data_IF_294720195556
#
_entry.id   IF_294720195556
#
_cell.length_a   1.000
_cell.length_b   1.000
_cell.length_c   1.000
_cell.angle_alpha   90.00
_cell.angle_beta   90.00
_cell.angle_gamma   90.00
#
_symmetry.space_group_name_H-M   'P 1'
#
loop_
_entity.id
_entity.type
_entity.pdbx_description
1 polymer ?
#
# COMPACT_ATOMS: atom_id res chain seq x y z
N UNK A 1 -13.02 15.46 33.33
CA UNK A 1 -12.50 15.19 32.10
C UNK A 1 -12.99 13.85 31.59
N UNK A 2 -14.20 13.58 30.88
CA UNK A 2 -14.48 12.56 30.54
C UNK A 2 -13.65 12.24 28.94
N UNK A 3 -13.47 10.56 29.69
CA UNK A 3 -12.78 9.71 28.48
C UNK A 3 -13.90 9.95 27.86
N UNK A 4 -13.63 9.75 25.50
CA UNK A 4 -14.36 9.55 25.11
C UNK A 4 -13.64 8.69 24.60
N UNK A 5 -13.84 7.17 24.31
CA UNK A 5 -13.16 5.69 23.61
C UNK A 5 -14.24 6.00 22.62
N UNK A 6 -13.43 6.27 21.29
CA UNK A 6 -14.18 6.26 19.60
C UNK A 6 -14.19 4.90 20.13
N UNK A 7 -15.17 3.93 19.68
CA UNK A 7 -15.45 2.53 19.19
C UNK A 7 -15.77 2.44 17.70
N UNK A 8 -14.58 2.84 17.16
CA UNK A 8 -14.96 1.70 15.90
C UNK A 8 -14.52 0.71 15.89
N UNK A 9 -16.05 0.19 15.83
CA UNK A 9 -16.16 -1.59 15.84
C UNK A 9 -16.37 -1.72 14.42
N UNK A 10 -15.64 -3.35 14.79
CA UNK A 10 -15.21 -4.42 13.18
C UNK A 10 -16.60 -4.32 12.69
N UNK A 11 -17.54 -4.23 13.01
CA UNK A 11 -18.71 -3.88 11.75
C UNK A 11 -18.40 -2.64 10.78
N UNK A 12 -18.20 -1.53 11.55
CA UNK A 12 -17.91 -0.40 10.25
C UNK A 12 -16.55 -0.73 9.42
N UNK A 13 -15.64 -1.49 10.05
CA UNK A 13 -14.73 -1.74 9.28
C UNK A 13 -15.22 -3.02 8.26
N UNK A 14 -15.61 -3.69 7.83
CA UNK A 14 -16.48 -4.74 7.78
C UNK A 14 -17.10 -4.18 6.45
N UNK A 15 -18.16 -2.99 6.66
CA UNK A 15 -18.84 -2.46 6.13
C UNK A 15 -18.09 -1.54 4.78
N UNK A 16 -17.26 -0.94 5.55
CA UNK A 16 -16.46 -0.22 4.23
C UNK A 16 -15.41 -1.38 3.32
N UNK A 17 -15.16 -2.28 3.69
CA UNK A 17 -15.01 -3.90 2.74
C UNK A 17 -16.17 -3.66 1.95
N UNK A 18 -16.96 -3.96 2.59
CA UNK A 18 -18.55 -4.20 1.47
C UNK A 18 -18.76 -3.38 0.35
N UNK A 19 -18.34 -2.14 0.22
CA UNK A 19 -18.73 -1.24 -0.75
C UNK A 19 -18.00 -0.76 -1.68
N UNK A 20 -16.75 -1.97 -1.80
CA UNK A 20 -16.14 -2.09 -3.10
C UNK A 20 -16.42 -3.10 -4.11
N UNK A 21 -17.01 -2.24 -5.46
CA UNK A 21 -17.13 -2.37 -6.11
C UNK A 21 -18.07 -4.03 -6.77
N UNK A 22 -19.48 -3.67 -7.79
CA UNK A 22 -20.55 -4.65 -8.14
C UNK A 22 -19.14 -5.64 -9.19
N UNK A 23 -18.63 -6.85 -8.77
CA UNK A 23 -18.19 -7.76 -10.45
C UNK A 23 -19.18 -7.22 -11.63
N UNK A 24 -18.97 -6.59 -12.05
CA UNK A 24 -19.69 -6.23 -13.45
C UNK A 24 -18.64 -7.20 -14.38
N UNK A 25 -19.27 -8.65 -14.48
CA UNK A 25 -18.51 -9.56 -15.95
C UNK A 25 -19.05 -8.41 -16.78
N UNK A 26 -18.58 -7.77 -17.54
CA UNK A 26 -18.61 -7.14 -19.13
C UNK A 26 -18.16 -8.33 -19.65
N UNK A 27 -18.62 -8.15 -20.73
CA UNK A 27 -17.93 -8.98 -22.45
C UNK A 27 -17.40 -7.98 -22.51
N UNK A 28 -16.10 -8.53 -23.48
CA UNK A 28 -14.98 -7.66 -23.85
C UNK A 28 -15.98 -6.32 -24.79
N UNK A 29 -16.29 -5.14 -24.14
CA UNK A 29 -16.85 -4.44 -25.02
C UNK A 29 -15.68 -3.13 -24.85
N UNK A 30 -15.15 -2.45 -25.83
CA UNK A 30 -14.68 -0.75 -25.59
C UNK A 30 -15.12 -0.27 -24.30
N UNK A 31 -15.09 -0.21 -23.43
CA UNK A 31 -14.93 0.73 -22.22
C UNK A 31 -14.08 2.07 -22.28
N UNK A 32 -14.63 3.13 -23.35
CA UNK A 32 -14.17 4.14 -24.08
C UNK A 32 -14.20 5.51 -22.50
N UNK A 33 -13.32 5.34 -21.78
CA UNK A 33 -13.10 6.30 -20.68
C UNK A 33 -13.70 7.40 -21.11
N UNK A 34 -14.27 8.12 -20.22
CA UNK A 34 -14.72 9.34 -20.28
C UNK A 34 -13.73 10.64 -19.77
N UNK A 35 -12.98 10.88 -20.54
CA UNK A 35 -11.97 11.77 -19.94
C UNK A 35 -12.31 13.24 -19.81
N UNK A 36 -13.39 13.32 -20.19
CA UNK A 36 -13.90 14.95 -19.61
C UNK A 36 -14.64 14.63 -18.23
N UNK A 37 -14.12 13.71 -17.54
CA UNK A 37 -15.41 13.73 -16.34
C UNK A 37 -14.40 14.49 -14.87
N UNK A 38 -13.19 15.54 -15.37
CA UNK A 38 -12.83 16.56 -14.80
C UNK A 38 -13.17 18.04 -14.89
N UNK A 39 -13.53 17.86 -16.43
CA UNK A 39 -14.34 18.93 -17.14
C UNK A 39 -15.07 19.59 -16.37
N UNK A 40 -16.41 18.39 -16.32
CA UNK A 40 -17.83 18.59 -16.47
C UNK A 40 -18.32 19.69 -15.42
N UNK A 41 -18.37 20.91 -14.88
CA UNK A 41 -18.53 20.96 -13.79
C UNK A 41 -20.32 20.70 -13.35
N UNK A 42 -19.86 20.42 -11.89
CA UNK A 42 -20.52 20.55 -10.66
C UNK A 42 -20.35 21.47 -10.07
N UNK A 43 -21.67 22.44 -9.46
CA UNK A 43 -21.01 23.92 -8.77
C UNK A 43 -20.71 23.38 -7.31
N UNK A 44 -19.90 21.96 -7.04
CA UNK A 44 -19.39 21.69 -5.80
C UNK A 44 -17.88 23.12 -5.62
N UNK A 45 -17.45 23.24 -4.05
CA UNK A 45 -16.27 24.00 -4.16
C UNK A 45 -15.19 23.55 -4.69
N UNK A 46 -14.29 24.55 -5.47
CA UNK A 46 -13.48 23.83 -6.04
C UNK A 46 -12.38 23.34 -5.51
N UNK A 47 -12.18 22.00 -5.95
CA UNK A 47 -10.91 21.21 -5.55
C UNK A 47 -10.03 22.14 -5.00
N UNK A 48 -9.46 21.74 -3.86
CA UNK A 48 -7.66 22.48 -3.27
C UNK A 48 -7.02 21.76 -4.37
N UNK A 49 -5.94 22.60 -5.15
CA UNK A 49 -5.16 21.76 -5.67
C UNK A 49 -3.70 21.74 -5.22
N UNK A 50 -3.12 21.20 -4.98
CA UNK A 50 -1.87 20.55 -4.64
C UNK A 50 -0.24 20.25 -5.99
N UNK A 51 0.34 20.78 -6.00
CA UNK A 51 1.74 20.61 -7.00
C UNK A 51 3.02 20.09 -6.42
N UNK A 52 3.62 18.83 -7.39
CA UNK A 52 4.91 18.77 -6.95
C UNK A 52 5.65 18.19 -7.82
N UNK A 53 7.05 17.40 -7.79
CA UNK A 53 7.98 17.74 -8.81
C UNK A 53 7.36 16.13 -9.32
N UNK A 54 7.00 15.22 -8.09
CA UNK A 54 6.66 13.89 -8.50
C UNK A 54 5.14 13.87 -7.22
N UNK A 55 4.04 12.85 -7.98
CA UNK A 55 3.38 12.36 -7.47
C UNK A 55 3.09 11.47 -7.26
N UNK A 56 3.22 10.06 -5.97
CA UNK A 56 3.61 9.05 -6.09
C UNK A 56 1.78 8.63 -5.51
N UNK A 57 1.20 7.84 -6.09
CA UNK A 57 0.08 7.03 -5.51
C UNK A 57 -0.02 5.74 -5.00
N UNK A 58 -0.32 5.64 -3.77
CA UNK A 58 0.20 4.14 -2.81
C UNK A 58 1.46 4.42 -2.40
N UNK A 59 1.15 3.93 -0.98
CA UNK A 59 2.33 4.55 0.13
C UNK A 59 3.08 3.30 1.13
N UNK A 60 2.65 2.42 -0.22
CA UNK A 60 3.42 0.77 0.25
C UNK A 60 5.15 1.21 0.18
N UNK A 61 5.57 -0.39 0.56
CA UNK A 61 6.66 0.07 1.06
C UNK A 61 7.60 0.39 -0.63
N UNK A 62 7.12 0.44 -1.87
CA UNK A 62 6.91 0.89 -3.13
C UNK A 62 7.44 2.24 -3.37
N UNK A 63 6.10 2.76 -2.75
CA UNK A 63 5.97 4.12 -3.02
C UNK A 63 6.59 4.97 -1.73
N UNK A 64 6.80 4.35 -1.01
CA UNK A 64 7.81 4.93 0.30
C UNK A 64 9.28 4.84 -0.26
N UNK A 65 9.86 4.19 -1.05
CA UNK A 65 11.48 3.60 -1.13
C UNK A 65 11.30 4.98 -2.77
N UNK A 66 10.25 5.08 -3.59
CA UNK A 66 10.57 5.74 -5.01
C UNK A 66 10.12 7.88 -4.15
N UNK A 67 9.32 7.53 -3.15
CA UNK A 67 9.35 9.13 -1.88
C UNK A 67 10.91 9.40 -1.85
N UNK A 68 11.63 8.72 -1.13
CA UNK A 68 12.58 8.85 -0.29
C UNK A 68 13.48 8.82 -1.78
N UNK A 69 14.22 8.15 -3.13
CA UNK A 69 14.41 8.23 -3.57
C UNK A 69 14.48 9.48 -4.53
N UNK A 70 13.42 9.98 -4.41
CA UNK A 70 13.10 11.34 -5.04
C UNK A 70 13.46 12.42 -4.24
N UNK A 71 13.08 12.48 -3.26
CA UNK A 71 13.75 13.11 -2.12
C UNK A 71 15.40 13.05 -1.83
N UNK A 72 15.81 12.47 -1.86
CA UNK A 72 17.29 12.33 -1.95
C UNK A 72 18.10 12.97 -3.29
N UNK A 73 17.01 13.00 -4.79
CA UNK A 73 17.55 13.63 -5.95
C UNK A 73 17.23 15.41 -6.03
N UNK A 74 16.96 15.65 -4.93
CA UNK A 74 16.30 17.13 -4.78
C UNK A 74 15.02 17.73 -4.64
N UNK A 75 14.09 16.11 -5.51
CA UNK A 75 12.30 16.61 -6.14
C UNK A 75 11.58 16.86 -4.78
N UNK A 76 10.29 17.79 -4.75
CA UNK A 76 9.46 17.79 -4.05
C UNK A 76 8.55 17.08 -4.37
N UNK A 77 7.97 15.80 -3.47
CA UNK A 77 6.99 14.85 -3.42
C UNK A 77 5.57 14.89 -2.81
N UNK A 78 4.70 14.55 -2.95
CA UNK A 78 3.16 14.13 -2.74
C UNK A 78 3.09 12.41 -2.83
N UNK A 79 2.94 11.80 -1.58
CA UNK A 79 2.50 10.56 -1.73
C UNK A 79 1.49 10.35 -1.11
N UNK A 80 0.24 9.59 -1.53
CA UNK A 80 -0.55 9.08 -0.84
C UNK A 80 -0.94 7.88 -0.24
N UNK A 81 -1.40 7.35 0.80
CA UNK A 81 -1.87 6.33 1.21
C UNK A 81 -3.53 5.92 1.29
N UNK A 82 -3.82 5.07 0.96
CA UNK A 82 -5.74 4.85 0.98
C UNK A 82 -5.64 4.39 3.09
N UNK A 83 -4.86 4.10 3.52
CA UNK A 83 -5.33 3.73 4.69
C UNK A 83 -4.01 4.40 5.67
N UNK A 84 -4.80 4.47 6.86
CA UNK A 84 -3.81 5.25 7.63
C UNK A 84 -2.53 4.71 8.51
N UNK A 85 -1.67 3.93 7.62
CA UNK A 85 -0.22 3.42 8.14
C UNK A 85 0.38 3.13 6.65
N UNK A 86 1.52 3.93 6.18
CA UNK A 86 2.49 3.73 5.36
C UNK A 86 3.23 2.56 5.26
N UNK A 87 3.57 1.95 3.83
CA UNK A 87 4.73 0.50 4.21
C UNK A 87 3.74 -0.70 3.85
N UNK A 88 2.49 -0.24 3.29
CA UNK A 88 1.66 -1.64 3.22
C UNK A 88 1.79 -3.06 3.64
N UNK A 89 2.06 -4.00 2.82
CA UNK A 89 2.44 -5.47 3.22
C UNK A 89 3.13 -5.75 4.76
N UNK A 90 4.14 -4.63 4.91
CA UNK A 90 4.99 -4.67 5.93
C UNK A 90 4.59 -4.20 7.31
N UNK A 91 3.39 -3.65 7.02
CA UNK A 91 2.94 -2.43 8.27
C UNK A 91 1.41 -2.76 8.19
N UNK A 92 0.62 -2.27 7.40
CA UNK A 92 -1.18 -2.71 7.76
C UNK A 92 -1.49 -3.82 7.67
N UNK A 93 -0.55 -4.31 6.27
CA UNK A 93 -1.47 -6.17 6.00
C UNK A 93 -0.74 -6.85 6.84
N UNK A 94 0.21 -6.59 8.09
CA UNK A 94 0.76 -7.51 8.77
C UNK A 94 1.84 -8.53 8.22
N UNK A 95 1.89 -8.46 7.48
CA UNK A 95 3.07 -9.58 6.70
C UNK A 95 4.25 -9.60 6.62
N UNK A 96 5.23 -10.12 6.88
CA UNK A 96 6.45 -10.31 7.48
C UNK A 96 7.07 -10.02 5.71
N UNK A 97 8.63 -9.32 5.62
CA UNK A 97 8.68 -9.46 4.33
C UNK A 97 9.37 -10.34 3.47
N UNK A 98 8.90 -10.58 2.34
CA UNK A 98 9.15 -12.00 1.68
C UNK A 98 10.77 -11.87 1.10
N UNK A 99 11.63 -12.27 1.22
CA UNK A 99 13.04 -11.98 1.30
C UNK A 99 13.41 -12.60 0.30
N UNK A 100 14.83 -13.01 -0.74
CA UNK A 100 15.84 -14.14 -0.69
C UNK A 100 16.66 -14.74 0.14
N UNK A 101 16.85 -15.80 0.15
CA UNK A 101 17.39 -16.17 1.59
C UNK A 101 18.60 -16.18 1.84
N UNK A 102 19.97 -14.99 0.85
CA UNK A 102 20.55 -14.19 0.81
C UNK A 102 20.42 -12.77 1.13
N UNK A 103 19.66 -12.69 1.34
CA UNK A 103 18.86 -10.81 1.91
C UNK A 103 20.16 -10.47 2.92
N UNK A 104 20.60 -11.03 3.60
CA UNK A 104 21.78 -10.04 4.42
C UNK A 104 22.83 -9.81 4.09
N UNK A 105 23.26 -10.32 2.66
CA UNK A 105 24.66 -10.07 2.18
C UNK A 105 24.69 -9.44 0.34
N UNK A 106 23.56 -9.74 0.04
CA UNK A 106 23.39 -9.53 -1.87
C UNK A 106 21.82 -9.34 -1.60
N UNK A 107 21.65 -8.76 -2.70
CA UNK A 107 20.32 -8.82 -3.27
C UNK A 107 19.16 -7.28 -2.68
N UNK A 108 19.71 -6.46 -2.37
CA UNK A 108 19.04 -5.49 -1.95
C UNK A 108 20.04 -4.03 -2.73
N UNK A 109 18.70 -3.10 -2.44
CA UNK A 109 19.53 -1.80 -2.33
C UNK A 109 20.21 -1.43 -1.16
N UNK A 110 20.71 -0.18 -0.64
CA UNK A 110 21.46 -0.07 0.62
C UNK A 110 19.93 0.61 1.07
N UNK A 111 19.30 0.91 0.45
CA UNK A 111 17.94 1.80 1.60
C UNK A 111 17.35 0.41 2.16
N UNK A 112 17.14 -0.53 0.99
CA UNK A 112 16.48 -1.51 1.82
C UNK A 112 16.94 -2.45 2.98
N UNK A 113 18.62 -2.46 2.59
CA UNK A 113 19.41 -2.81 4.03
C UNK A 113 19.28 -1.33 5.05
N UNK A 114 19.12 -0.43 4.58
CA UNK A 114 19.03 0.52 5.98
C UNK A 114 18.10 0.27 6.64
N UNK A 115 16.82 0.19 5.95
CA UNK A 115 15.63 -0.51 6.86
C UNK A 115 15.63 -1.37 7.64
N UNK A 116 16.02 -2.56 7.11
CA UNK A 116 16.15 -3.51 7.67
C UNK A 116 16.86 -3.30 9.18
N UNK A 117 18.17 -2.87 8.82
CA UNK A 117 18.95 -2.45 10.09
C UNK A 117 17.99 -1.48 10.94
N UNK A 118 17.34 -0.41 11.07
CA UNK A 118 16.60 0.25 11.58
C UNK A 118 15.55 -0.30 12.39
N UNK A 119 14.94 -1.28 11.79
CA UNK A 119 14.17 -2.38 12.44
C UNK A 119 14.69 -3.03 13.68
N UNK A 120 16.22 -3.37 13.74
CA UNK A 120 16.83 -4.55 14.29
C UNK A 120 16.93 -3.61 15.51
N UNK A 121 17.74 -2.08 15.32
CA UNK A 121 18.26 -1.09 15.79
C UNK A 121 16.79 -0.48 16.58
N UNK A 122 15.90 -0.51 16.43
CA UNK A 122 14.86 0.22 17.43
C UNK A 122 14.21 -1.15 18.21
N UNK A 123 14.65 -2.22 17.99
CA UNK A 123 14.54 -3.67 18.83
C UNK A 123 15.95 -2.97 20.06
N UNK A 124 16.63 -2.98 19.59
CA UNK A 124 17.77 -2.92 20.24
C UNK A 124 17.73 -1.65 21.40
N UNK A 125 17.40 -0.63 21.23
CA UNK A 125 16.87 0.70 21.25
C UNK A 125 15.72 1.04 22.53
N UNK A 126 14.87 0.05 22.24
CA UNK A 126 13.75 0.57 22.85
C UNK A 126 13.31 -0.58 23.44
N UNK A 127 13.07 -1.87 23.93
CA UNK A 127 13.20 -3.20 24.01
C UNK A 127 14.08 -3.62 24.93
N UNK A 128 13.87 -3.97 25.69
CA UNK A 128 14.24 -5.32 26.79
C UNK A 128 14.79 -6.50 26.51
N UNK A 129 15.87 -6.35 25.09
CA UNK A 129 16.25 -7.99 24.74
C UNK A 129 17.42 -8.39 25.60
N UNK A 130 17.54 -9.40 26.02
CA UNK A 130 18.76 -10.17 26.24
C UNK A 130 19.96 -10.00 26.15
N UNK A 131 21.18 -9.96 26.67
CA UNK A 131 22.65 -9.80 25.93
C UNK A 131 22.53 -10.80 24.72
N UNK A 132 22.32 -11.91 24.98
CA UNK A 132 22.28 -13.01 23.51
C UNK A 132 21.35 -12.58 22.31
N UNK A 133 20.44 -11.97 22.39
CA UNK A 133 19.70 -11.42 21.70
C UNK A 133 19.92 -10.12 20.97
N UNK A 134 20.51 -9.71 21.34
CA UNK A 134 21.22 -7.86 20.96
C UNK A 134 22.62 -8.21 20.59
N UNK A 135 23.37 -9.19 20.78
CA UNK A 135 24.40 -9.63 19.88
C UNK A 135 24.45 -10.39 18.84
N UNK A 136 23.14 -10.99 18.39
CA UNK A 136 22.97 -11.00 17.24
C UNK A 136 23.24 -10.10 16.29
N UNK A 137 24.27 -10.39 14.84
CA UNK A 137 24.46 -9.61 14.00
C UNK A 137 22.71 -9.47 13.00
N UNK A 138 22.56 -10.59 12.87
CA UNK A 138 20.89 -10.36 12.39
C UNK A 138 19.93 -11.23 12.98
N UNK A 139 19.81 -10.78 14.19
CA UNK A 139 18.64 -10.19 14.95
C UNK A 139 17.46 -10.67 14.10
N UNK A 140 16.53 -11.49 14.40
CA UNK A 140 15.06 -11.86 14.15
C UNK A 140 14.37 -11.14 15.12
N UNK A 141 13.73 -10.28 15.31
CA UNK A 141 12.98 -9.81 16.77
C UNK A 141 11.70 -10.95 16.93
N UNK A 142 10.70 -11.54 15.69
CA UNK A 142 9.61 -11.93 15.98
C UNK A 142 10.09 -13.72 16.19
N UNK A 143 11.41 -14.32 15.52
CA UNK A 143 11.41 -15.08 15.17
C UNK A 143 10.42 -16.22 13.82
N UNK A 144 10.78 -15.11 13.25
CA UNK A 144 9.76 -15.50 11.90
C UNK A 144 10.54 -16.64 11.24
N UNK A 145 9.92 -17.49 11.03
CA UNK A 145 9.99 -18.85 10.13
C UNK A 145 10.18 -18.64 8.40
N UNK A 146 9.77 -17.35 8.11
CA UNK A 146 9.26 -17.56 6.83
C UNK A 146 9.97 -16.00 6.46
N UNK A 147 10.59 -15.69 7.48
CA UNK A 147 11.54 -14.08 6.76
C UNK A 147 12.72 -13.92 8.16
N UNK A 148 13.45 -13.31 7.32
CA UNK A 148 15.15 -13.59 7.93
C UNK A 148 15.05 -12.32 8.90
N UNK A 149 13.32 -11.57 8.49
CA UNK A 149 13.39 -10.41 9.85
C UNK A 149 11.80 -10.29 9.86
N UNK A 150 11.42 -10.97 11.40
CA UNK A 150 9.93 -10.55 11.56
C UNK A 150 10.05 -10.04 12.76
N UNK A 151 9.00 -8.77 12.65
CA UNK A 151 8.97 -7.92 13.90
C UNK A 151 7.27 -7.51 13.86
N UNK A 152 7.03 -6.36 15.23
CA UNK A 152 5.92 -5.83 14.89
C UNK A 152 5.06 -4.82 13.74
N UNK A 153 4.75 -4.69 13.24
CA UNK A 153 3.89 -3.89 12.10
C UNK A 153 4.23 -2.42 12.15
N UNK A 154 4.18 -1.90 13.52
CA UNK A 154 4.45 -0.83 14.27
C UNK A 154 5.94 0.04 13.95
N UNK A 155 6.58 -1.55 14.90
CA UNK A 155 8.20 -0.86 14.44
C UNK A 155 8.66 -0.91 13.20
N UNK A 156 8.12 -1.92 12.05
CA UNK A 156 7.92 -1.37 10.32
C UNK A 156 8.00 -0.09 10.21
N UNK A 157 6.49 1.01 10.84
CA UNK A 157 5.80 1.45 10.28
C UNK A 157 7.15 3.00 10.63
N UNK A 158 7.22 3.04 12.46
CA UNK A 158 8.72 3.67 13.19
C UNK A 158 9.69 4.36 12.03
N UNK A 159 10.31 3.15 11.48
CA UNK A 159 11.62 2.79 10.23
C UNK A 159 11.36 3.27 9.31
N UNK A 160 10.17 3.97 8.63
CA UNK A 160 9.49 4.13 7.58
C UNK A 160 9.31 5.69 7.80
N UNK A 161 8.85 6.16 8.95
CA UNK A 161 8.89 7.67 9.17
C UNK A 161 10.73 8.40 9.85
N UNK A 162 10.99 7.22 10.18
CA UNK A 162 12.65 7.91 10.72
C UNK A 162 13.30 8.18 9.49
N UNK A 163 12.94 7.34 8.51
CA UNK A 163 13.97 7.14 6.98
C UNK A 163 13.52 8.16 6.26
N UNK A 164 12.08 8.90 6.34
CA UNK A 164 11.53 9.80 5.82
C UNK A 164 11.54 11.56 6.64
N UNK A 165 11.68 11.25 7.58
CA UNK A 165 11.37 12.48 8.57
C UNK A 165 12.32 13.47 8.12
N UNK A 166 13.52 13.72 7.41
CA UNK A 166 14.21 14.79 7.52
C UNK A 166 13.79 15.62 6.28
N UNK A 167 12.70 15.27 5.23
CA UNK A 167 12.50 15.10 4.27
C UNK A 167 10.90 15.91 4.31
N UNK A 168 10.43 14.95 5.81
CA UNK A 168 9.05 15.12 6.13
C UNK A 168 9.25 16.67 6.64
N UNK A 169 10.45 17.05 7.71
CA UNK A 169 10.69 18.49 8.40
C UNK A 169 10.96 19.72 7.48
N UNK A 170 11.03 19.26 6.46
CA UNK A 170 11.95 20.28 5.56
C UNK A 170 10.32 20.87 4.18
N UNK A 171 9.40 19.99 4.36
CA UNK A 171 8.42 19.93 3.48
C UNK A 171 8.51 19.55 2.32
N UNK A 172 9.99 19.03 1.91
CA UNK A 172 9.98 18.07 0.94
C UNK A 172 9.06 16.73 0.16
N UNK A 173 8.88 16.03 1.25
CA UNK A 173 8.04 14.95 1.24
C UNK A 173 6.38 15.63 1.86
N UNK A 174 5.20 15.18 1.00
CA UNK A 174 4.25 15.50 2.25
C UNK A 174 3.14 14.16 1.72
N UNK A 175 3.05 13.66 3.13
CA UNK A 175 2.53 12.13 2.93
C UNK A 175 0.83 12.61 3.04
N UNK A 176 -0.18 11.93 2.52
CA UNK A 176 -1.49 11.98 2.59
C UNK A 176 -2.39 10.84 2.45
N UNK A 177 -2.22 10.38 3.80
CA UNK A 177 -2.60 8.97 4.29
C UNK A 177 -4.46 9.38 4.05
N UNK A 178 -5.18 7.92 4.44
CA UNK A 178 -6.44 8.35 3.87
C UNK A 178 -7.27 8.96 2.60
N UNK A 179 -5.81 8.78 1.46
CA UNK A 179 -6.18 9.05 0.31
C UNK A 179 -6.52 8.76 -0.86
N UNK A 180 -7.44 7.98 -1.63
CA UNK A 180 -7.39 7.35 -2.96
C UNK A 180 -7.50 7.84 -4.19
N UNK A 181 -6.87 7.52 -5.24
CA UNK A 181 -6.97 8.01 -6.38
C UNK A 181 -8.41 7.56 -6.64
N UNK A 182 -9.29 8.53 -7.25
CA UNK A 182 -10.60 8.02 -7.70
C UNK A 182 -11.12 8.90 -9.24
N UNK A 183 -10.14 9.58 -9.91
CA UNK A 183 -10.13 9.57 -11.25
C UNK A 183 -8.75 10.23 -11.81
N UNK A 184 -8.20 10.12 -12.91
CA UNK A 184 -7.33 11.13 -13.56
C UNK A 184 -7.67 12.05 -14.79
N UNK A 185 -7.05 13.32 -14.96
CA UNK A 185 -6.97 13.81 -15.95
C UNK A 185 -5.88 13.29 -17.22
N UNK A 186 -5.79 12.56 -18.46
CA UNK A 186 -4.62 12.20 -19.00
C UNK A 186 -5.17 12.83 -20.79
N UNK A 187 -4.11 13.82 -21.29
CA UNK A 187 -4.53 14.04 -22.57
C UNK A 187 -2.71 13.46 -23.63
N UNK A 188 -3.86 12.53 -24.39
CA UNK A 188 -2.73 11.38 -25.07
C UNK A 188 -1.80 10.57 -23.98
N UNK A 189 -0.54 10.16 -24.01
CA UNK A 189 0.42 10.06 -23.32
C UNK A 189 0.93 10.51 -21.94
N UNK A 190 0.15 11.75 -21.90
CA UNK A 190 0.49 12.18 -20.79
C UNK A 190 -0.45 12.74 -19.76
N UNK A 191 -0.03 12.16 -18.50
CA UNK A 191 -1.13 12.48 -17.31
C UNK A 191 -0.83 13.88 -16.58
N UNK A 192 -1.90 14.52 -16.85
CA UNK A 192 -2.05 16.04 -15.79
C UNK A 192 -2.05 16.31 -14.66
N UNK A 193 -3.30 15.66 -14.15
CA UNK A 193 -3.66 15.44 -12.80
C UNK A 193 -3.87 14.31 -12.04
N UNK A 194 -4.24 13.80 -10.88
CA UNK A 194 -5.01 12.74 -10.69
C UNK A 194 -5.80 13.61 -9.42
N UNK A 195 -6.80 13.15 -8.97
CA UNK A 195 -7.75 13.23 -8.00
C UNK A 195 -8.11 12.27 -7.17
N UNK A 196 -7.48 12.41 -5.72
CA UNK A 196 -7.81 11.90 -5.08
C UNK A 196 -9.33 12.14 -4.08
N UNK A 197 -9.38 11.22 -3.11
CA UNK A 197 -10.31 11.23 -2.04
C UNK A 197 -10.35 11.19 -0.94
N UNK A 198 -9.86 11.91 -0.15
CA UNK A 198 -9.96 11.07 1.06
C UNK A 198 -11.08 10.46 2.16
N UNK A 199 -10.68 9.42 2.68
CA UNK A 199 -12.15 8.65 2.81
C UNK A 199 -12.60 8.88 4.20
N UNK A 200 -12.08 9.60 4.81
CA UNK A 200 -13.02 10.22 6.22
C UNK A 200 -13.36 11.45 6.16
N UNK A 201 -13.29 12.45 5.45
CA UNK A 201 -13.90 13.65 5.58
C UNK A 201 -15.11 13.51 3.88
N UNK A 202 -14.32 13.03 3.38
CA UNK A 202 -15.29 12.66 1.80
C UNK A 202 -14.36 13.75 0.77
N UNK A 203 -13.77 14.66 1.04
CA UNK A 203 -12.90 15.58 0.47
C UNK A 203 -12.37 15.46 -0.77
N UNK A 204 -12.62 16.05 -2.08
CA UNK A 204 -10.83 15.76 -2.79
C UNK A 204 -9.94 17.01 -3.23
N UNK A 205 -8.92 16.23 -3.66
CA UNK A 205 -8.09 17.18 -3.54
C UNK A 205 -7.39 16.81 -5.57
N UNK A 206 -7.08 17.62 -6.00
CA UNK A 206 -6.39 17.57 -7.07
C UNK A 206 -4.85 17.77 -7.04
N UNK A 207 -4.00 16.46 -7.39
CA UNK A 207 -2.78 16.53 -7.24
C UNK A 207 -2.11 16.63 -8.69
N UNK A 208 -1.09 17.68 -9.11
CA UNK A 208 -0.54 18.17 -10.24
C UNK A 208 1.30 17.70 -10.02
N UNK A 209 1.91 17.61 -11.07
CA UNK A 209 3.47 17.12 -11.21
C UNK A 209 3.74 16.85 -12.67
N UNK A 210 4.74 17.05 -13.20
CA UNK A 210 5.48 16.12 -14.11
C UNK A 210 5.54 15.24 -14.33
N UNK A 211 5.35 14.32 -13.29
CA UNK A 211 5.30 12.64 -13.12
C UNK A 211 4.47 12.30 -12.09
N UNK A 212 3.68 11.19 -12.54
CA UNK A 212 3.36 10.25 -11.63
C UNK A 212 3.77 9.02 -11.40
N UNK A 213 3.50 8.51 -10.24
CA UNK A 213 4.24 6.72 -10.20
C UNK A 213 3.09 6.43 -9.45
N UNK A 214 2.27 5.13 -10.28
CA UNK A 214 1.75 3.96 -9.86
C UNK A 214 2.54 3.06 -8.36
N UNK A 215 2.07 3.40 -7.61
CA UNK A 215 2.65 2.35 -6.59
C UNK A 215 1.42 1.73 -5.43
N UNK A 216 0.25 2.07 -6.18
CA UNK A 216 -1.16 1.11 -5.45
C UNK A 216 -0.54 -0.20 -5.80
N UNK A 217 -1.17 -1.19 -5.02
CA UNK A 217 -1.39 -2.93 -4.35
C UNK A 217 -2.01 -3.34 -6.18
N UNK A 218 -2.84 -2.19 -7.04
CA UNK A 218 -3.70 -3.05 -7.79
C UNK A 218 -3.32 -2.54 -9.12
N UNK A 219 -2.47 -1.06 -9.15
CA UNK A 219 -1.70 -0.28 -10.41
C UNK A 219 -3.41 0.01 -10.85
N UNK A 220 -4.02 0.97 -9.84
CA UNK A 220 -5.68 1.76 -9.70
C UNK A 220 -5.18 2.93 -10.66
N UNK A 221 -3.72 3.27 -10.98
CA UNK A 221 -4.12 4.70 -11.85
C UNK A 221 -4.18 4.06 -13.44
N UNK A 222 -3.57 2.92 -13.69
CA UNK A 222 -3.68 2.51 -15.48
C UNK A 222 -5.01 2.45 -15.61
N UNK A 223 -5.96 1.92 -15.50
CA UNK A 223 -7.31 2.03 -16.05
C UNK A 223 -8.13 3.41 -15.82
N UNK A 224 -7.87 4.25 -14.88
CA UNK A 224 -8.00 5.99 -14.73
C UNK A 224 -7.50 6.98 -15.69
N UNK A 225 -6.26 6.47 -16.12
CA UNK A 225 -5.37 6.91 -17.27
C UNK A 225 -6.25 6.80 -18.38
N UNK A 226 -6.14 5.45 -18.29
CA UNK A 226 -6.48 4.63 -19.90
C UNK A 226 -5.23 3.96 -20.55
N UNK A 227 -4.16 4.29 -19.71
CA UNK A 227 -2.88 3.14 -19.92
C UNK A 227 -3.17 2.01 -20.16
N UNK A 228 -2.66 1.59 -21.15
CA UNK A 228 -2.95 -0.47 -21.82
C UNK A 228 -1.98 -0.83 -20.25
N UNK A 229 -2.91 -2.65 -20.25
CA UNK A 229 -2.20 -3.00 -19.37
C UNK A 229 -2.80 -4.52 -19.72
N UNK A 230 -1.77 -5.52 -18.87
CA UNK A 230 -2.44 -6.74 -19.29
C UNK A 230 -2.74 -7.46 -17.82
N UNK A 231 -3.71 -8.16 -17.90
CA UNK A 231 -4.55 -9.24 -16.92
C UNK A 231 -4.46 -10.56 -16.67
N UNK A 232 -4.03 -11.22 -15.70
CA UNK A 232 -3.61 -12.59 -15.35
C UNK A 232 -2.50 -12.81 -16.33
N UNK A 233 -2.55 -14.40 -16.88
CA UNK A 233 -1.69 -14.69 -17.96
C UNK A 233 -1.82 -14.76 -18.98
N UNK A 234 -0.75 -13.92 -19.69
CA UNK A 234 -0.29 -13.66 -21.22
C UNK A 234 -0.17 -14.93 -22.22
N UNK A 235 -0.12 -14.81 -23.17
CA UNK A 235 0.10 -15.99 -23.78
C UNK A 235 1.12 -16.38 -24.21
N UNK A 236 1.70 -17.30 -24.95
CA UNK A 236 3.47 -17.35 -25.10
C UNK A 236 3.73 -16.79 -26.36
N UNK A 237 2.48 -16.11 -27.36
CA UNK A 237 3.08 -15.73 -28.51
C UNK A 237 3.02 -14.23 -28.31
N UNK A 238 2.84 -13.53 -26.93
CA UNK A 238 2.68 -12.02 -26.39
C UNK A 238 4.08 -11.81 -25.79
N UNK A 239 4.54 -12.79 -24.98
CA UNK A 239 5.58 -12.77 -23.84
C UNK A 239 6.93 -13.80 -24.64
N UNK A 240 6.86 -14.45 -25.25
CA UNK A 240 8.18 -15.29 -25.62
C UNK A 240 8.36 -16.43 -24.75
N UNK A 241 7.73 -16.44 -23.17
CA UNK A 241 8.48 -17.09 -21.86
C UNK A 241 8.28 -18.26 -22.49
N UNK A 242 9.07 -19.53 -21.70
CA UNK A 242 9.06 -20.73 -22.22
C UNK A 242 8.09 -21.76 -21.90
N UNK A 243 7.52 -20.88 -20.49
CA UNK A 243 6.35 -21.80 -19.41
C UNK A 243 5.32 -20.72 -19.67
N UNK A 244 4.51 -19.57 -20.36
CA UNK A 244 3.44 -19.10 -20.55
C UNK A 244 2.81 -20.18 -21.71
N UNK A 245 1.37 -19.77 -20.99
CA UNK A 245 0.28 -20.62 -21.70
C UNK A 245 0.46 -20.43 -23.10
N UNK A 246 -0.28 -21.50 -24.07
CA UNK A 246 -0.59 -21.10 -25.31
C UNK A 246 -1.35 -19.90 -25.85
N UNK A 247 -2.79 -20.06 -24.87
CA UNK A 247 -3.16 -18.55 -25.35
C UNK A 247 -3.53 -18.18 -23.43
N UNK A 248 -3.88 -16.50 -23.84
CA UNK A 248 -3.91 -15.71 -22.65
C UNK A 248 -5.26 -15.96 -21.65
N UNK A 249 -4.63 -15.80 -20.84
CA UNK A 249 -5.41 -16.63 -19.41
C UNK A 249 -6.26 -15.46 -18.76
N UNK A 250 -7.09 -14.28 -18.43
CA UNK A 250 -7.07 -12.91 -18.23
C UNK A 250 -7.69 -13.00 -17.06
N UNK A 251 -8.46 -14.33 -16.74
CA UNK A 251 -8.93 -14.70 -15.73
C UNK A 251 -8.05 -15.05 -14.42
N UNK A 252 -6.90 -15.36 -15.13
CA UNK A 252 -6.37 -16.75 -13.78
C UNK A 252 -5.11 -15.44 -12.90
N UNK A 253 -5.67 -15.06 -12.34
CA UNK A 253 -5.02 -14.18 -11.19
C UNK A 253 -4.81 -14.53 -9.92
N UNK A 254 -3.28 -14.18 -9.31
CA UNK A 254 -3.07 -14.16 -8.24
C UNK A 254 -3.94 -14.64 -7.48
N UNK A 255 -4.55 -15.52 -6.27
CA UNK A 255 -5.06 -15.63 -5.40
C UNK A 255 -4.79 -14.38 -4.29
N UNK A 256 -5.63 -13.73 -3.74
CA UNK A 256 -5.21 -12.91 -2.06
C UNK A 256 -5.83 -13.64 -0.78
N UNK A 257 -4.44 -13.32 0.63
CA UNK A 257 -5.02 -13.76 1.71
C UNK A 257 -5.54 -12.30 2.47
N UNK A 258 -6.53 -12.54 3.37
CA UNK A 258 -6.28 -12.16 4.67
C UNK A 258 -5.73 -12.40 5.95
N UNK A 259 -4.98 -11.49 5.75
CA UNK A 259 -4.15 -11.74 6.93
C UNK A 259 -4.60 -10.94 8.32
N UNK A 260 -3.86 -11.34 9.23
CA UNK A 260 -4.46 -11.53 10.75
C UNK A 260 -3.46 -11.72 11.92
N UNK A 261 -3.65 -10.98 12.89
CA UNK A 261 -2.78 -11.66 14.23
C UNK A 261 -4.03 -12.20 14.72
N UNK A 262 -3.16 -13.77 15.40
CA UNK A 262 -3.42 -14.14 16.25
C UNK A 262 -2.56 -14.47 17.60
N UNK A 263 -3.28 -14.69 18.72
CA UNK A 263 -2.42 -14.73 20.23
C UNK A 263 -2.91 -16.14 20.60
N UNK A 264 -2.23 -16.85 21.24
CA UNK A 264 -2.22 -18.10 22.10
C UNK A 264 -2.16 -17.57 23.95
N UNK A 265 -3.30 -17.40 24.69
CA UNK A 265 -3.29 -17.43 25.60
C UNK A 265 -3.83 -18.53 26.47
N UNK A 266 -2.70 -19.31 27.09
CA UNK A 266 -2.72 -20.70 27.61
C UNK A 266 -3.96 -20.62 28.78
N UNK A 267 -4.97 -21.31 28.95
CA UNK A 267 -5.96 -21.56 30.38
C UNK A 267 -6.88 -20.23 30.01
N UNK A 268 -7.34 -19.20 29.18
CA UNK A 268 -8.18 -18.48 29.01
C UNK A 268 -8.93 -18.97 28.21
N UNK A 269 -10.09 -18.92 28.10
CA UNK A 269 -11.58 -18.94 26.66
C UNK A 269 -12.03 -17.75 25.69
N UNK A 270 -11.30 -17.77 24.84
CA UNK A 270 -11.89 -16.57 23.61
C UNK A 270 -12.73 -17.01 22.64
N UNK A 271 -13.65 -17.94 23.54
CA UNK A 271 -14.61 -18.30 22.14
C UNK A 271 -15.85 -16.69 21.78
N UNK A 272 -15.95 -16.92 20.73
CA UNK A 272 -16.35 -15.63 20.12
C UNK A 272 -17.72 -16.04 19.27
N UNK A 273 -18.89 -15.48 19.69
CA UNK A 273 -19.94 -15.81 18.93
C UNK A 273 -20.14 -16.18 17.66
N UNK A 274 -21.14 -17.15 16.76
CA UNK A 274 -20.71 -17.27 15.91
C UNK A 274 -21.20 -15.97 15.14
N UNK A 275 -20.32 -15.57 13.93
CA UNK A 275 -20.82 -14.97 12.92
C UNK A 275 -22.55 -15.16 12.43
N UNK A 276 -23.02 -14.18 11.58
CA UNK A 276 -24.03 -14.15 10.78
C UNK A 276 -23.94 -14.96 9.84
N UNK A 277 -22.80 -14.92 8.50
CA UNK A 277 -22.12 -15.34 7.60
C UNK A 277 -21.64 -16.40 8.24
N UNK A 278 -21.30 -17.05 9.33
CA UNK A 278 -20.50 -18.22 9.06
C UNK A 278 -21.18 -19.34 8.40
N UNK A 279 -22.44 -19.76 8.55
CA UNK A 279 -22.64 -20.62 7.06
C UNK A 279 -22.26 -20.55 5.76
N UNK A 280 -22.51 -19.33 5.53
CA UNK A 280 -22.24 -18.74 4.05
C UNK A 280 -20.36 -19.28 3.73
N UNK A 281 -19.77 -19.16 4.74
CA UNK A 281 -18.10 -19.69 4.42
C UNK A 281 -17.85 -20.78 5.05
N UNK A 282 -18.52 -21.68 5.38
CA UNK A 282 -18.13 -22.97 5.90
C UNK A 282 -18.16 -23.85 4.61
N UNK A 283 -18.98 -23.77 3.78
CA UNK A 283 -19.57 -24.32 2.28
C UNK A 283 -18.93 -24.05 1.41
#
# INVERSE_FOLDING_TARGET
>A
MKNVANKFGRRDFLKSLGLAAPLILAAPGTVVADTNAIAAGSSSPRAKELAADLVVIGGGLGGCAAALAAARNGLTVIMTEETDWIGGQITQQVVPPDENKWIETVGASQSYQNFRTGIRDYYRRNYPLTDAARAQKYFNPGRCWVSAIGGEPRVALAVLYEMLAPYLGNGQVQILLQHKAVAAAANGDRVEAIRVRDWESGNELVLRAPYFADATEQGDLLPLTGTEYSLGAEARSETGEPHAKDAAQPGNLQGFTMCFIMDYLAGEDHVIDRPAEYQFWRE
#
